data_IF_708724683530
#
_entry.id   IF_708724683530
#
_cell.length_a   1.000
_cell.length_b   1.000
_cell.length_c   1.000
_cell.angle_alpha   90.00
_cell.angle_beta   90.00
_cell.angle_gamma   90.00
#
_symmetry.space_group_name_H-M   'P 1'
#
loop_
_entity.id
_entity.type
_entity.pdbx_description
1 polymer ?
#
# COMPACT_ATOMS: atom_id res chain seq x y z
N UNK A 1 -46.08 -60.27 -2.93
CA UNK A 1 -46.67 -58.96 -1.98
C UNK A 1 -45.94 -58.22 -2.02
N UNK A 2 -44.60 -58.55 -0.46
CA UNK A 2 -43.73 -57.82 0.57
C UNK A 2 -42.35 -57.67 0.24
N UNK A 3 -42.22 -58.04 -0.88
CA UNK A 3 -40.77 -57.47 -1.42
C UNK A 3 -41.09 -56.56 -2.10
N UNK A 4 -42.05 -55.92 -3.04
CA UNK A 4 -42.07 -54.65 -3.57
C UNK A 4 -42.36 -53.61 -3.03
N UNK A 5 -42.67 -53.78 -1.42
CA UNK A 5 -43.35 -52.86 -0.65
C UNK A 5 -42.08 -52.22 -0.15
N UNK A 6 -41.15 -53.17 0.33
CA UNK A 6 -39.88 -53.27 1.18
C UNK A 6 -39.22 -51.87 -0.06
N UNK A 7 -39.21 -52.25 -1.52
CA UNK A 7 -38.36 -51.65 -2.27
C UNK A 7 -38.57 -50.18 -2.45
N UNK A 8 -39.99 -49.70 -2.44
CA UNK A 8 -40.14 -48.43 -2.84
C UNK A 8 -39.96 -47.65 -0.94
N UNK A 9 -39.86 -47.95 -0.17
CA UNK A 9 -39.44 -47.51 1.30
C UNK A 9 -37.97 -47.34 1.42
N UNK A 10 -36.93 -47.95 0.85
CA UNK A 10 -35.64 -47.60 0.75
C UNK A 10 -35.54 -46.63 -0.19
N UNK A 11 -36.23 -46.57 -1.55
CA UNK A 11 -35.77 -46.02 -2.43
C UNK A 11 -36.66 -44.54 -1.62
N UNK A 12 -37.63 -44.21 -1.19
CA UNK A 12 -37.78 -42.82 -1.06
C UNK A 12 -36.99 -42.03 0.81
N UNK A 13 -36.06 -43.44 1.24
CA UNK A 13 -35.09 -42.82 2.11
C UNK A 13 -33.86 -42.29 1.86
N UNK A 14 -33.54 -43.06 0.30
CA UNK A 14 -32.38 -42.80 -0.43
C UNK A 14 -32.05 -41.91 -0.89
N UNK A 15 -33.49 -41.06 -1.34
CA UNK A 15 -33.84 -39.76 -2.15
C UNK A 15 -34.18 -38.65 -1.12
N UNK A 16 -34.24 -38.78 0.34
CA UNK A 16 -34.67 -38.04 1.24
C UNK A 16 -32.82 -37.96 1.72
N UNK A 17 -31.82 -39.06 1.83
CA UNK A 17 -30.81 -38.62 2.50
C UNK A 17 -29.63 -38.07 1.27
N UNK A 18 -30.27 -37.89 0.07
CA UNK A 18 -29.28 -37.44 -1.24
C UNK A 18 -29.75 -36.16 -1.54
N UNK A 19 -31.06 -35.40 -0.79
CA UNK A 19 -31.41 -34.43 -0.86
C UNK A 19 -30.50 -33.67 0.10
N UNK A 20 -30.29 -34.17 1.37
CA UNK A 20 -29.82 -33.92 2.50
C UNK A 20 -28.12 -33.62 2.17
N UNK A 21 -27.26 -34.55 1.63
CA UNK A 21 -26.38 -34.83 1.12
C UNK A 21 -25.98 -33.37 0.07
N UNK A 22 -26.37 -33.24 -0.96
CA UNK A 22 -26.63 -32.01 -2.06
C UNK A 22 -26.98 -30.95 -1.22
N UNK A 23 -27.58 -30.34 0.03
CA UNK A 23 -28.02 -29.39 0.64
C UNK A 23 -26.49 -29.36 1.39
N UNK A 24 -26.06 -30.26 1.81
CA UNK A 24 -24.81 -29.67 2.85
C UNK A 24 -23.56 -29.94 1.83
N UNK A 25 -23.20 -30.14 0.47
CA UNK A 25 -22.15 -29.76 -0.14
C UNK A 25 -22.69 -28.60 -1.06
N UNK A 26 -23.57 -28.22 -1.20
CA UNK A 26 -24.01 -26.75 -1.37
C UNK A 26 -23.96 -26.13 -0.73
N UNK A 27 -23.49 -25.96 0.59
CA UNK A 27 -23.47 -24.65 1.84
C UNK A 27 -22.28 -24.96 1.81
N UNK A 28 -21.48 -25.97 1.90
CA UNK A 28 -19.64 -25.88 1.99
C UNK A 28 -19.16 -25.06 0.41
N UNK A 29 -19.88 -25.11 -0.89
CA UNK A 29 -19.53 -24.49 -1.84
C UNK A 29 -19.53 -23.38 -1.64
N UNK A 30 -20.66 -22.62 -1.15
CA UNK A 30 -21.20 -21.39 -0.87
C UNK A 30 -20.13 -20.53 0.37
N UNK A 31 -20.12 -21.08 1.56
CA UNK A 31 -18.80 -20.91 2.28
C UNK A 31 -17.38 -20.36 1.49
N UNK A 32 -17.25 -21.70 1.24
CA UNK A 32 -15.39 -21.41 0.50
C UNK A 32 -15.82 -19.86 -0.41
N UNK A 33 -16.76 -20.62 -1.00
CA UNK A 33 -16.65 -19.48 -2.14
C UNK A 33 -16.88 -17.97 -1.42
N UNK A 34 -17.56 -17.88 -0.77
CA UNK A 34 -17.59 -16.49 0.69
C UNK A 34 -16.05 -16.14 1.31
N UNK A 35 -15.62 -17.24 1.66
CA UNK A 35 -14.45 -17.05 2.30
C UNK A 35 -12.92 -16.49 1.33
N UNK A 36 -13.10 -17.11 -0.23
CA UNK A 36 -12.53 -16.60 -1.21
C UNK A 36 -12.64 -14.84 -1.58
N UNK A 37 -14.01 -14.76 -1.75
CA UNK A 37 -14.22 -12.99 -2.17
C UNK A 37 -13.92 -11.99 -0.86
N UNK A 38 -14.27 -12.45 0.00
CA UNK A 38 -13.83 -12.07 1.53
C UNK A 38 -12.36 -11.60 1.77
N UNK A 39 -11.38 -12.19 1.55
CA UNK A 39 -9.71 -12.49 1.23
C UNK A 39 -9.40 -11.41 0.24
N UNK A 40 -10.17 -11.48 -1.19
CA UNK A 40 -9.34 -10.68 -2.18
C UNK A 40 -10.23 -9.76 -2.20
N UNK A 41 -10.95 -9.14 -1.41
CA UNK A 41 -12.06 -7.85 -1.01
C UNK A 41 -10.63 -7.31 0.44
N UNK A 42 -10.54 -8.13 1.38
CA UNK A 42 -9.51 -7.46 2.08
C UNK A 42 -8.34 -7.05 2.19
N UNK A 43 -7.70 -8.14 0.85
CA UNK A 43 -6.39 -7.72 0.84
C UNK A 43 -6.23 -6.34 -0.41
N UNK A 44 -6.78 -6.44 -1.38
CA UNK A 44 -6.65 -5.05 -2.20
C UNK A 44 -7.19 -4.06 -1.48
N UNK A 45 -7.95 -3.94 -0.55
CA UNK A 45 -8.67 -2.87 0.08
C UNK A 45 -7.39 -2.35 1.38
N UNK A 46 -6.53 -3.68 2.08
CA UNK A 46 -5.30 -3.17 2.72
C UNK A 46 -4.10 -2.21 1.85
N UNK A 47 -3.99 -3.11 0.52
CA UNK A 47 -3.22 -2.66 -0.35
C UNK A 47 -3.09 -1.19 -0.83
N UNK A 48 -4.65 -0.90 -1.27
CA UNK A 48 -4.89 0.65 -1.39
C UNK A 48 -4.80 1.49 -0.50
N UNK A 49 -5.01 0.80 0.66
CA UNK A 49 -5.12 2.14 1.76
C UNK A 49 -3.84 2.17 2.01
N UNK A 50 -2.93 1.25 2.16
CA UNK A 50 -1.30 1.39 2.32
C UNK A 50 -0.74 2.67 1.25
N UNK A 51 -1.21 2.24 0.05
CA UNK A 51 -0.60 3.52 -1.02
C UNK A 51 -1.03 4.90 -0.45
N UNK A 52 -2.32 4.93 -0.56
CA UNK A 52 -3.00 6.33 -0.18
C UNK A 52 -2.52 7.12 1.08
N UNK A 53 -2.28 5.88 1.79
CA UNK A 53 -1.73 6.27 3.46
C UNK A 53 -0.02 6.54 3.45
N UNK A 54 0.42 5.86 2.75
CA UNK A 54 1.97 6.47 2.07
C UNK A 54 2.18 8.26 1.36
N UNK A 55 1.25 8.37 0.28
CA UNK A 55 1.22 9.39 -0.22
C UNK A 55 0.63 10.32 0.13
N UNK A 56 -0.65 10.41 1.59
CA UNK A 56 -0.70 11.50 2.10
C UNK A 56 0.14 11.37 3.09
N UNK A 57 0.74 10.74 3.63
CA UNK A 57 2.14 10.90 4.86
C UNK A 57 3.26 11.55 4.12
N UNK A 58 3.33 11.63 2.90
CA UNK A 58 4.55 12.27 1.60
C UNK A 58 4.44 13.63 1.63
N UNK A 59 2.59 13.64 1.55
CA UNK A 59 1.80 15.12 1.13
C UNK A 59 2.13 16.04 2.16
N UNK A 60 1.74 14.91 3.68
CA UNK A 60 1.75 15.97 5.23
C UNK A 60 2.85 16.34 4.72
N UNK A 61 4.23 15.43 4.90
CA UNK A 61 5.77 16.20 5.22
C UNK A 61 5.87 16.85 4.31
N UNK A 62 6.03 16.88 3.12
CA UNK A 62 6.25 18.38 2.38
C UNK A 62 5.47 19.78 2.58
N UNK A 63 4.49 19.48 2.76
CA UNK A 63 3.85 20.56 3.36
C UNK A 63 4.20 21.51 4.40
N UNK A 64 4.49 20.39 5.52
CA UNK A 64 5.14 21.00 6.79
C UNK A 64 6.27 21.58 6.42
N UNK A 65 7.72 21.34 5.28
CA UNK A 65 8.63 21.46 5.01
C UNK A 65 8.39 22.76 4.04
N UNK A 66 7.41 22.74 3.46
CA UNK A 66 7.21 24.17 2.49
C UNK A 66 7.81 25.52 2.63
N UNK A 67 9.18 25.41 2.64
CA UNK A 67 9.66 26.63 2.50
C UNK A 67 10.56 27.07 1.12
N UNK A 68 10.92 28.26 1.13
CA UNK A 68 12.06 28.19 -0.49
C UNK A 68 12.99 27.45 0.00
N UNK A 69 13.39 26.37 -1.19
CA UNK A 69 14.73 25.52 -1.53
C UNK A 69 14.85 24.65 -0.41
N UNK A 70 13.97 24.37 0.51
CA UNK A 70 13.98 23.93 1.69
C UNK A 70 13.75 21.95 1.07
N UNK A 71 13.01 21.77 -0.34
CA UNK A 71 12.51 20.70 -0.62
C UNK A 71 13.59 20.26 -2.27
N UNK A 72 13.61 19.04 -2.01
CA UNK A 72 14.78 18.95 -3.12
C UNK A 72 15.01 17.09 -3.65
N UNK A 73 15.34 16.80 -4.46
CA UNK A 73 15.13 15.25 -5.27
C UNK A 73 16.95 15.04 -5.70
N UNK A 74 17.38 13.79 -4.72
CA UNK A 74 18.47 13.53 -5.14
C UNK A 74 18.43 12.22 -5.39
N UNK A 75 19.19 11.44 -5.89
CA UNK A 75 19.36 10.16 -6.18
C UNK A 75 20.48 9.13 -5.85
N UNK A 76 20.04 8.29 -4.83
CA UNK A 76 21.50 7.04 -4.09
C UNK A 76 21.36 5.63 -4.26
N UNK A 77 22.41 5.52 -5.29
CA UNK A 77 22.29 4.41 -5.77
C UNK A 77 21.32 3.79 -6.87
N UNK A 78 20.54 4.57 -7.04
CA UNK A 78 19.61 4.38 -8.17
C UNK A 78 18.12 4.64 -7.56
N UNK A 79 18.40 5.11 -6.08
CA UNK A 79 16.76 5.31 -5.56
C UNK A 79 16.82 6.51 -5.66
N UNK A 80 15.55 6.87 -6.21
CA UNK A 80 14.96 8.20 -5.95
C UNK A 80 14.66 8.92 -4.08
N UNK A 81 15.22 9.79 -3.74
CA UNK A 81 15.30 10.33 -2.19
C UNK A 81 14.17 11.50 -2.62
N UNK A 82 13.56 12.31 -1.59
CA UNK A 82 12.90 13.08 -1.03
C UNK A 82 13.81 13.39 -0.17
N UNK A 83 13.90 14.90 -0.02
CA UNK A 83 14.93 15.56 0.87
C UNK A 83 13.98 16.76 1.15
N UNK A 84 14.15 16.38 2.31
CA UNK A 84 13.30 18.46 3.15
C UNK A 84 14.20 18.86 4.01
N UNK A 85 14.77 19.53 3.98
CA UNK A 85 15.66 20.41 4.73
C UNK A 85 14.79 21.20 5.88
N UNK A 86 15.31 21.63 6.91
CA UNK A 86 14.36 22.33 8.20
C UNK A 86 15.83 22.67 9.15
N UNK A 87 15.66 23.92 9.49
CA UNK A 87 16.47 25.04 9.98
C UNK A 87 16.35 24.41 11.58
N UNK A 88 16.22 23.91 12.60
CA UNK A 88 16.59 24.05 13.89
C UNK A 88 17.68 24.41 14.78
N UNK A 89 17.58 25.62 15.59
CA UNK A 89 18.61 26.18 16.54
C UNK A 89 20.11 26.25 15.37
N UNK A 90 19.86 26.82 14.60
CA UNK A 90 20.93 27.02 13.70
C UNK A 90 21.43 26.26 13.29
N UNK A 91 21.30 24.57 13.22
CA UNK A 91 21.73 23.54 12.54
C UNK A 91 20.19 22.92 11.66
N UNK A 92 20.95 22.87 10.80
CA UNK A 92 20.34 22.62 8.92
C UNK A 92 20.24 20.69 9.38
N UNK A 93 18.88 20.52 9.52
CA UNK A 93 18.32 18.60 9.51
C UNK A 93 17.36 18.50 8.51
N UNK A 94 17.84 17.09 7.76
CA UNK A 94 17.47 16.84 6.06
C UNK A 94 16.62 15.59 6.77
N UNK A 95 15.41 15.66 6.50
CA UNK A 95 14.31 14.67 6.63
C UNK A 95 14.49 13.60 4.56
N UNK A 96 14.44 12.74 4.79
CA UNK A 96 14.74 11.94 3.45
C UNK A 96 13.90 10.85 3.28
N UNK A 97 12.59 11.16 2.17
CA UNK A 97 11.59 10.29 2.42
C UNK A 97 11.96 8.74 1.04
N UNK A 98 12.50 8.00 1.24
CA UNK A 98 13.03 7.17 -0.29
C UNK A 98 12.02 5.79 -0.09
N UNK A 99 11.93 4.68 -0.98
CA UNK A 99 11.66 3.23 -1.28
C UNK A 99 12.50 2.40 -1.31
N UNK A 100 12.94 1.98 -0.52
CA UNK A 100 13.57 0.45 -0.66
C UNK A 100 13.55 -0.96 0.16
N UNK A 101 13.88 -1.68 -1.07
CA UNK A 101 13.50 -3.26 0.04
C UNK A 101 11.92 -3.38 0.29
N UNK A 102 11.49 -3.14 -0.68
CA UNK A 102 10.03 -2.91 -0.60
C UNK A 102 9.26 -2.20 0.07
N UNK A 103 10.10 -1.17 0.85
CA UNK A 103 9.39 -0.48 2.13
C UNK A 103 9.60 0.42 1.70
N UNK A 104 8.48 1.74 1.85
CA UNK A 104 8.79 3.35 2.09
C UNK A 104 9.48 3.58 3.69
N UNK A 105 10.47 4.46 3.71
CA UNK A 105 11.54 4.72 4.98
C UNK A 105 11.55 6.15 4.62
N UNK A 106 11.77 6.78 6.03
CA UNK A 106 12.11 7.82 6.38
C UNK A 106 13.64 7.76 7.18
N UNK A 107 14.60 8.47 6.85
CA UNK A 107 15.48 8.87 7.83
C UNK A 107 15.60 10.34 8.05
N UNK A 108 16.04 10.68 8.95
CA UNK A 108 16.08 12.18 9.51
C UNK A 108 16.95 12.04 10.46
N UNK A 109 17.93 13.37 9.83
CA UNK A 109 19.54 13.31 10.46
C UNK A 109 19.90 15.13 10.07
N UNK A 110 21.36 15.40 11.21
CA UNK A 110 21.63 16.78 10.41
C UNK A 110 22.14 16.25 9.07
N UNK A 111 22.14 17.83 8.15
CA UNK A 111 22.62 17.78 7.36
C UNK A 111 24.20 17.11 7.39
N UNK A 112 25.00 16.90 6.12
CA UNK A 112 25.96 16.65 5.60
C UNK A 112 26.22 14.76 6.11
N UNK A 113 25.85 14.61 7.41
CA UNK A 113 25.82 12.97 7.57
C UNK A 113 25.88 11.82 6.24
N UNK A 114 26.79 10.93 6.80
CA UNK A 114 26.78 9.92 5.67
C UNK A 114 25.49 8.78 6.41
N UNK A 115 24.81 8.51 5.58
CA UNK A 115 23.76 7.56 5.57
C UNK A 115 23.74 6.28 4.97
N UNK A 116 23.71 5.26 5.04
CA UNK A 116 22.87 4.46 3.74
C UNK A 116 21.63 3.67 3.67
N UNK A 117 20.91 3.59 2.91
CA UNK A 117 19.40 3.34 2.60
C UNK A 117 18.49 2.22 3.55
N UNK A 118 19.62 1.30 4.46
CA UNK A 118 19.18 0.56 5.30
C UNK A 118 18.90 1.18 6.23
N UNK A 119 19.40 2.70 6.79
CA UNK A 119 19.21 3.51 8.50
C UNK A 119 18.02 3.87 8.44
N UNK A 120 17.06 4.26 7.49
CA UNK A 120 16.06 5.02 7.48
C UNK A 120 14.91 3.78 8.39
N UNK A 121 13.96 4.43 8.98
CA UNK A 121 12.99 4.11 9.72
C UNK A 121 11.99 3.18 8.90
N UNK A 122 11.25 2.21 8.95
CA UNK A 122 10.05 1.94 8.16
C UNK A 122 8.92 2.62 8.18
N UNK A 123 8.63 2.94 7.20
CA UNK A 123 7.04 3.36 7.42
C UNK A 123 6.12 3.00 7.27
N UNK A 124 5.85 2.42 6.20
CA UNK A 124 4.85 1.16 5.44
C UNK A 124 5.28 0.42 4.36
N UNK A 125 4.63 -0.71 3.79
CA UNK A 125 5.39 -1.60 2.95
C UNK A 125 4.93 -0.27 1.65
N UNK A 126 5.78 -0.61 0.53
CA UNK A 126 5.23 0.06 -0.93
C UNK A 126 6.76 -0.52 -1.91
N UNK A 127 6.29 -0.82 -3.09
CA UNK A 127 7.36 -1.60 -3.81
C UNK A 127 8.07 -0.90 -4.75
N UNK A 128 7.47 0.26 -4.60
CA UNK A 128 8.11 1.46 -5.59
C UNK A 128 7.78 3.39 -5.29
N UNK A 129 8.69 4.11 -4.94
CA UNK A 129 8.18 5.01 -4.44
C UNK A 129 9.46 6.24 -5.71
N UNK A 130 8.44 7.16 -6.42
CA UNK A 130 8.75 7.89 -7.40
C UNK A 130 8.79 9.72 -7.21
N UNK A 131 9.29 10.15 -6.93
CA UNK A 131 8.96 11.36 -6.80
C UNK A 131 9.54 12.45 -8.46
N UNK A 132 8.99 13.11 -8.60
CA UNK A 132 9.54 14.20 -9.62
C UNK A 132 9.16 15.37 -9.33
N UNK A 133 10.02 16.60 -10.03
CA UNK A 133 9.72 17.63 -10.48
C UNK A 133 8.86 17.93 -11.52
N UNK A 134 7.51 18.41 -11.62
CA UNK A 134 6.51 18.48 -12.80
C UNK A 134 7.02 20.43 -13.26
N UNK A 135 6.99 20.98 -12.22
CA UNK A 135 7.50 22.77 -12.53
C UNK A 135 8.34 23.24 -11.27
N UNK A 136 8.57 24.20 -11.10
CA UNK A 136 9.48 25.03 -9.95
C UNK A 136 8.12 24.89 -8.75
N UNK A 137 7.46 25.09 -8.69
CA UNK A 137 6.30 24.62 -7.79
C UNK A 137 5.23 23.38 -7.39
N UNK A 138 5.64 22.47 -8.49
CA UNK A 138 4.81 21.48 -8.39
C UNK A 138 5.40 19.62 -8.40
N UNK A 139 5.41 19.24 -7.32
CA UNK A 139 5.72 17.81 -7.71
C UNK A 139 4.78 17.01 -7.47
N UNK A 140 5.37 15.56 -8.25
CA UNK A 140 4.24 14.43 -8.89
C UNK A 140 4.90 13.54 -8.05
N UNK A 141 4.36 12.82 -6.91
CA UNK A 141 4.33 11.56 -6.06
C UNK A 141 4.21 10.33 -6.95
N UNK A 142 4.54 9.37 -7.40
CA UNK A 142 4.06 8.29 -7.62
C UNK A 142 4.27 7.07 -6.65
N UNK A 143 3.54 6.17 -6.21
CA UNK A 143 3.58 5.17 -5.31
C UNK A 143 3.28 3.87 -5.89
N UNK A 144 3.46 2.77 -5.57
CA UNK A 144 3.05 1.57 -6.65
C UNK A 144 3.03 0.13 -5.50
N UNK A 145 2.08 -0.86 -5.26
CA UNK A 145 2.56 -2.24 -5.13
C UNK A 145 3.23 -3.13 -5.96
N UNK A 146 2.79 -2.93 -7.23
CA UNK A 146 2.97 -3.85 -8.12
C UNK A 146 1.59 -4.18 -9.07
N UNK A 147 0.66 -4.20 -8.63
CA UNK A 147 -0.63 -4.32 -9.13
C UNK A 147 -1.22 -2.57 -9.32
N UNK A 148 -0.82 -2.10 -8.58
CA UNK A 148 -2.11 -0.72 -8.90
C UNK A 148 -0.82 0.34 -8.21
N UNK A 149 -1.07 1.67 -8.85
CA UNK A 149 -0.09 2.68 -8.94
C UNK A 149 -1.05 4.09 -8.52
N UNK A 150 -0.80 4.68 -7.38
CA UNK A 150 -1.47 5.57 -7.26
C UNK A 150 -0.58 6.97 -7.63
N UNK A 151 -0.90 8.34 -7.71
CA UNK A 151 -0.49 9.45 -8.47
C UNK A 151 -1.11 10.58 -7.23
N UNK A 152 0.11 11.33 -7.07
CA UNK A 152 -0.17 12.61 -6.37
C UNK A 152 0.17 13.77 -6.72
N UNK A 153 -0.20 14.77 -7.00
CA UNK A 153 0.52 16.03 -7.39
C UNK A 153 0.26 17.56 -6.81
N UNK A 154 1.49 18.17 -6.01
CA UNK A 154 1.58 18.82 -4.62
C UNK A 154 1.91 20.19 -5.37
N UNK A 155 1.13 21.28 -5.21
CA UNK A 155 1.59 22.26 -5.54
C UNK A 155 2.02 22.71 -4.29
N UNK A 156 3.59 23.33 -4.55
CA UNK A 156 3.72 24.35 -3.31
C UNK A 156 3.43 25.38 -3.52
N UNK A 157 3.66 25.63 -2.08
CA UNK A 157 3.48 27.45 -1.66
C UNK A 157 4.70 28.37 -2.17
N UNK A 158 5.93 27.89 -1.60
CA UNK A 158 7.37 28.58 -2.29
C UNK A 158 7.62 27.97 -3.46
N UNK A 159 9.05 28.27 -4.12
CA UNK A 159 9.25 27.91 -5.23
C UNK A 159 10.69 27.47 -5.24
N UNK A 160 10.99 25.91 -5.61
CA UNK A 160 12.28 25.65 -5.34
C UNK A 160 13.01 25.57 -6.59
N UNK A 161 14.37 25.74 -6.14
CA UNK A 161 15.77 26.14 -6.99
C UNK A 161 15.81 24.31 -7.84
N UNK A 162 15.79 24.34 -9.27
CA UNK A 162 15.79 23.19 -9.58
C UNK A 162 17.43 22.74 -10.26
#
# INVERSE_FOLDING_TARGET
MKKKQQSTWIAGYAGGLAIICSFVIGSLVLVNVGVHVYKNVVENNEENFSLRASLSYVATRVRQCDKADSISVIEKEGVPVLVLREELESVTYRTMIYCYKGKLRELFQEEGMEYKLEDGLEVTDLKYFQVSAVSKNRLQFVAGNGEEEEKLVLSLRSVQQA
#
